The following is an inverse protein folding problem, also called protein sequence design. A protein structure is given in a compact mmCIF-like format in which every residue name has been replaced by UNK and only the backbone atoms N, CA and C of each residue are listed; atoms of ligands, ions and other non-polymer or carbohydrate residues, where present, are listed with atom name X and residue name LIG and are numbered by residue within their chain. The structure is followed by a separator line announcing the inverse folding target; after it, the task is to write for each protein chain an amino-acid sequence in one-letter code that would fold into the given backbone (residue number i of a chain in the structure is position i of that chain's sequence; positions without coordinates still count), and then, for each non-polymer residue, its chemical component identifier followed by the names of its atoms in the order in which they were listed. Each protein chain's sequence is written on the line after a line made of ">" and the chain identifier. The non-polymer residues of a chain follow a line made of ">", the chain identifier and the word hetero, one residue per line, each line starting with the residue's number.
data_IF_931198385539
#
_entry.id   IF_931198385539
#
_cell.length_a   1.000
_cell.length_b   1.000
_cell.length_c   1.000
_cell.angle_alpha   90.00
_cell.angle_beta   90.00
_cell.angle_gamma   90.00
#
_symmetry.space_group_name_H-M   'P 1'
#
loop_
_entity.id
_entity.type
_entity.pdbx_description
1 polymer ?
#
# COMPACT_ATOMS: atom_id res chain seq x y z
N UNK A 1 -27.83 -62.76 -6.64
CA UNK A 1 -26.81 -62.06 -6.21
C UNK A 1 -27.62 -60.60 -6.48
N UNK A 2 -27.74 -60.09 -5.52
CA UNK A 2 -28.37 -58.20 -5.58
C UNK A 2 -27.21 -57.49 -5.20
N UNK A 3 -26.32 -56.68 -6.19
CA UNK A 3 -25.50 -56.04 -5.44
C UNK A 3 -25.98 -54.57 -5.03
N UNK A 4 -25.62 -54.53 -3.91
CA UNK A 4 -26.29 -52.82 -3.49
C UNK A 4 -25.11 -52.10 -3.99
N UNK A 5 -25.11 -51.04 -4.62
CA UNK A 5 -24.38 -50.12 -5.12
C UNK A 5 -24.61 -49.04 -3.90
N UNK A 6 -23.43 -48.48 -3.09
CA UNK A 6 -23.53 -47.67 -1.84
C UNK A 6 -23.02 -46.39 -2.42
N UNK A 7 -24.16 -45.35 -2.67
CA UNK A 7 -23.79 -43.93 -2.96
C UNK A 7 -23.48 -43.05 -2.12
N UNK A 8 -21.85 -42.98 -1.85
CA UNK A 8 -21.35 -42.30 -0.81
C UNK A 8 -21.53 -40.52 -1.53
N UNK A 9 -22.73 -39.94 -1.19
CA UNK A 9 -22.88 -38.27 -0.90
C UNK A 9 -21.75 -37.75 -0.30
N UNK A 10 -20.66 -37.55 -0.76
CA UNK A 10 -19.69 -36.04 -0.30
C UNK A 10 -20.54 -35.05 -0.20
N UNK A 11 -20.58 -34.31 0.89
CA UNK A 11 -21.17 -33.23 1.00
C UNK A 11 -20.19 -32.35 1.00
N UNK A 12 -19.79 -31.87 -0.25
CA UNK A 12 -18.79 -30.88 0.13
C UNK A 12 -19.33 -29.62 0.67
N UNK A 13 -18.75 -29.11 1.79
CA UNK A 13 -19.06 -27.87 2.50
C UNK A 13 -18.20 -26.53 1.38
N UNK A 14 -19.55 -26.16 0.55
CA UNK A 14 -18.52 -24.82 0.05
C UNK A 14 -18.12 -23.79 0.84
N UNK A 15 -16.93 -23.72 1.16
CA UNK A 15 -16.24 -23.00 2.34
C UNK A 15 -16.45 -21.35 1.80
N UNK A 16 -17.56 -20.95 1.92
CA UNK A 16 -17.33 -19.10 1.37
C UNK A 16 -16.41 -18.77 1.47
N UNK A 17 -15.67 -18.36 0.45
CA UNK A 17 -14.17 -17.80 0.69
C UNK A 17 -15.27 -15.88 1.36
N UNK A 18 -15.14 -15.49 2.62
CA UNK A 18 -15.28 -14.45 3.24
C UNK A 18 -14.73 -13.41 2.63
N UNK A 19 -15.08 -12.81 2.03
CA UNK A 19 -14.21 -11.47 1.30
C UNK A 19 -14.50 -10.57 2.46
N UNK A 20 -13.79 -9.24 2.13
CA UNK A 20 -14.00 -8.40 3.29
C UNK A 20 -15.39 -7.68 3.78
N UNK A 21 -15.81 -7.25 4.83
CA UNK A 21 -16.89 -6.90 5.46
C UNK A 21 -16.92 -5.57 5.38
N UNK A 22 -18.10 -4.95 4.70
CA UNK A 22 -18.59 -3.16 4.83
C UNK A 22 -18.75 -3.18 6.55
N UNK A 23 -18.54 -1.97 6.76
CA UNK A 23 -18.43 -1.54 8.29
C UNK A 23 -19.57 -0.30 7.91
N UNK A 24 -20.57 -0.37 8.44
CA UNK A 24 -21.50 0.72 8.71
C UNK A 24 -20.81 2.24 9.30
N UNK A 25 -20.29 2.92 8.74
CA UNK A 25 -19.33 4.22 8.68
C UNK A 25 -19.80 5.65 8.53
N UNK A 26 -20.20 6.04 9.83
CA UNK A 26 -20.57 7.81 10.23
C UNK A 26 -19.27 8.71 9.25
N UNK A 27 -19.29 9.25 8.70
CA UNK A 27 -18.42 9.92 7.71
C UNK A 27 -18.94 11.55 8.38
N UNK A 28 -18.13 12.14 8.84
CA UNK A 28 -18.03 13.58 9.22
C UNK A 28 -17.54 14.25 8.77
N UNK A 29 -17.65 15.29 8.44
CA UNK A 29 -16.34 16.82 8.13
C UNK A 29 -15.64 17.79 9.27
N UNK A 30 -14.87 18.40 9.02
CA UNK A 30 -14.45 19.31 9.96
C UNK A 30 -14.01 20.82 8.91
N UNK A 31 -14.20 21.86 9.04
CA UNK A 31 -13.88 22.83 8.71
C UNK A 31 -14.74 22.86 7.27
N UNK A 32 -13.70 22.91 6.36
CA UNK A 32 -14.44 23.48 4.82
C UNK A 32 -14.40 22.28 3.68
N UNK A 33 -14.32 21.36 4.12
CA UNK A 33 -15.52 20.31 3.36
C UNK A 33 -16.61 20.61 3.66
N UNK A 34 -16.97 20.19 1.70
CA UNK A 34 -18.04 19.85 1.21
C UNK A 34 -18.47 18.49 0.74
N UNK A 35 -19.79 18.17 0.95
CA UNK A 35 -20.40 16.61 0.51
C UNK A 35 -21.38 17.28 -0.40
N UNK A 36 -21.02 17.28 -1.96
CA UNK A 36 -22.25 16.81 -2.94
C UNK A 36 -22.23 15.73 -3.47
N UNK A 37 -23.50 15.20 -3.46
CA UNK A 37 -23.95 13.72 -4.09
C UNK A 37 -22.12 12.51 -3.99
N UNK A 38 -22.58 12.40 -2.44
CA UNK A 38 -21.39 11.57 -2.28
C UNK A 38 -19.93 12.13 -2.38
N UNK A 39 -19.76 12.64 -3.45
CA UNK A 39 -18.09 13.56 -3.27
C UNK A 39 -18.07 14.88 -2.08
N UNK A 40 -16.86 14.47 -1.58
CA UNK A 40 -16.66 14.84 -0.65
C UNK A 40 -15.60 16.52 -1.50
N UNK A 41 -15.49 17.40 -1.04
CA UNK A 41 -14.60 18.44 -1.65
C UNK A 41 -13.94 19.07 -0.68
N UNK A 42 -12.67 19.68 -0.66
CA UNK A 42 -11.91 20.50 0.20
C UNK A 42 -11.49 21.22 -0.83
N UNK A 43 -11.50 23.01 -0.39
CA UNK A 43 -10.62 24.18 -1.18
C UNK A 43 -10.18 24.77 0.03
N UNK A 44 -8.90 25.33 -0.44
CA UNK A 44 -8.52 25.56 0.17
C UNK A 44 -8.88 28.07 0.40
N UNK A 45 -8.94 28.58 1.54
CA UNK A 45 -7.87 28.31 2.76
C UNK A 45 -9.05 27.01 3.56
N UNK A 46 -7.91 26.16 3.90
CA UNK A 46 -8.68 25.30 5.12
C UNK A 46 -7.62 25.03 6.06
N UNK A 47 -8.11 25.07 7.34
CA UNK A 47 -6.80 25.07 8.37
C UNK A 47 -6.06 23.30 8.57
N UNK A 48 -4.98 23.78 9.25
CA UNK A 48 -4.28 22.27 9.09
C UNK A 48 -4.74 21.20 10.24
N UNK A 49 -5.88 21.44 10.59
CA UNK A 49 -6.99 20.10 11.34
C UNK A 49 -8.25 20.13 10.56
N UNK A 50 -8.37 20.70 9.21
CA UNK A 50 -9.62 20.26 8.41
C UNK A 50 -9.64 18.73 8.22
N UNK A 51 -10.59 17.87 9.00
CA UNK A 51 -10.48 16.56 8.11
C UNK A 51 -11.80 15.62 7.65
N UNK A 52 -11.91 15.18 7.24
CA UNK A 52 -12.62 14.30 6.72
C UNK A 52 -12.39 12.61 7.98
N UNK A 53 -13.79 12.61 8.61
CA UNK A 53 -13.39 11.58 10.12
C UNK A 53 -14.52 10.24 9.73
N UNK A 54 -13.81 9.31 10.15
CA UNK A 54 -14.75 8.06 9.57
C UNK A 54 -14.86 8.07 11.00
N UNK A 55 -15.63 7.28 11.18
CA UNK A 55 -15.97 6.76 12.56
C UNK A 55 -17.09 5.25 12.51
N UNK A 56 -16.65 4.18 13.11
CA UNK A 56 -17.42 3.05 13.13
C UNK A 56 -17.18 2.16 14.18
N UNK A 57 -18.30 1.38 14.56
CA UNK A 57 -18.12 0.93 15.51
C UNK A 57 -17.00 -1.12 15.42
N UNK A 58 -16.15 -1.27 16.20
CA UNK A 58 -15.21 -2.12 16.26
C UNK A 58 -15.56 -3.62 17.33
N UNK A 59 -16.15 -4.35 16.52
CA UNK A 59 -16.77 -5.16 17.55
C UNK A 59 -15.22 -6.31 18.03
N UNK A 60 -14.11 -6.42 17.13
CA UNK A 60 -13.50 -7.25 17.71
C UNK A 60 -12.07 -6.34 17.29
N UNK A 61 -11.16 -6.98 18.05
CA UNK A 61 -9.75 -6.70 17.68
C UNK A 61 -9.26 -7.02 16.01
N UNK A 62 -8.98 -6.11 14.85
CA UNK A 62 -8.56 -6.62 13.64
C UNK A 62 -8.02 -5.27 12.82
N UNK A 63 -7.73 -6.20 11.49
CA UNK A 63 -7.63 -5.09 10.53
C UNK A 63 -8.70 -4.47 9.85
N UNK A 64 -8.55 -3.15 9.09
CA UNK A 64 -9.33 -2.95 8.73
C UNK A 64 -8.73 -1.65 7.26
N UNK A 65 -9.66 -1.91 6.40
CA UNK A 65 -9.19 -1.12 5.06
C UNK A 65 -10.76 0.22 4.66
N UNK A 66 -9.34 1.26 4.54
CA UNK A 66 -10.06 2.54 3.81
C UNK A 66 -9.62 2.71 2.79
N UNK A 67 -10.75 2.80 1.75
CA UNK A 67 -10.24 2.55 0.59
C UNK A 67 -11.47 3.23 -0.41
N UNK A 68 -11.19 4.29 -1.86
CA UNK A 68 -11.82 4.87 -2.06
C UNK A 68 -11.17 5.30 -3.80
N UNK A 69 -11.74 6.60 -4.12
CA UNK A 69 -10.71 7.32 -5.30
C UNK A 69 -10.67 8.93 -4.51
N UNK A 70 -9.80 9.35 -4.83
CA UNK A 70 -9.15 11.19 -4.68
C UNK A 70 -8.57 11.15 -6.19
N UNK A 71 -8.78 12.86 -6.01
CA UNK A 71 -8.12 13.66 -7.20
C UNK A 71 -8.00 14.99 -6.39
N UNK A 72 -7.07 16.18 -7.04
CA UNK A 72 -6.68 16.81 -6.23
C UNK A 72 -5.62 17.64 -7.16
N UNK A 73 -5.48 18.78 -6.41
CA UNK A 73 -4.10 20.03 -6.60
C UNK A 73 -3.33 19.60 -5.53
N UNK A 74 -1.74 18.94 -6.23
CA UNK A 74 -0.97 19.03 -4.81
C UNK A 74 -1.12 18.36 -3.55
N UNK A 75 0.02 18.10 -2.91
CA UNK A 75 0.02 16.51 -1.78
C UNK A 75 -0.91 16.67 -0.55
N UNK A 76 -1.71 15.38 -0.58
CA UNK A 76 -2.43 15.27 0.63
C UNK A 76 -2.03 14.20 1.52
N UNK A 77 -2.01 14.44 2.51
CA UNK A 77 -1.51 13.57 3.72
C UNK A 77 -3.00 12.64 3.98
N UNK A 78 -3.23 11.30 3.39
CA UNK A 78 -4.08 10.27 3.56
C UNK A 78 -3.54 9.28 4.54
N UNK A 79 -3.19 9.21 5.61
CA UNK A 79 -2.25 8.85 6.66
C UNK A 79 -0.49 8.13 6.47
N UNK A 80 -0.54 9.74 5.83
CA UNK A 80 0.99 9.45 4.85
C UNK A 80 0.99 10.70 3.82
N UNK A 81 2.00 10.99 3.21
CA UNK A 81 2.17 11.63 2.03
C UNK A 81 1.94 11.25 0.53
N UNK A 82 0.79 11.71 0.18
CA UNK A 82 0.69 11.08 -1.33
C UNK A 82 0.19 12.78 -2.32
N UNK A 83 0.84 12.51 -3.60
CA UNK A 83 0.71 13.18 -4.42
C UNK A 83 -0.42 12.80 -4.77
N UNK A 84 -0.94 13.93 -5.70
CA UNK A 84 -2.55 13.57 -6.02
C UNK A 84 -2.76 13.81 -7.96
N UNK A 85 -3.10 12.82 -8.66
CA UNK A 85 -2.80 13.27 -9.82
C UNK A 85 -4.20 14.96 -9.98
N UNK A 86 -3.58 15.79 -11.22
CA UNK A 86 -4.99 16.71 -10.85
C UNK A 86 -5.83 16.54 -11.55
N UNK A 87 -6.18 15.77 -12.29
CA UNK A 87 -7.45 15.64 -13.34
C UNK A 87 -8.19 14.06 -13.16
N UNK A 88 -7.79 13.09 -12.69
CA UNK A 88 -7.72 11.71 -12.93
C UNK A 88 -8.61 11.18 -11.53
N UNK A 89 -9.74 10.17 -11.19
CA UNK A 89 -9.79 9.86 -9.74
C UNK A 89 -8.97 8.97 -10.01
N UNK A 90 -8.19 8.43 -8.54
CA UNK A 90 -7.02 7.08 -8.81
C UNK A 90 -7.77 6.92 -7.11
N UNK A 91 -7.89 5.35 -7.10
CA UNK A 91 -8.31 4.40 -6.08
C UNK A 91 -6.91 5.03 -5.07
N UNK A 92 -7.25 4.84 -3.64
CA UNK A 92 -6.48 4.46 -2.73
C UNK A 92 -6.79 3.35 -1.99
N UNK A 93 -5.93 2.81 -1.08
CA UNK A 93 -6.39 2.17 0.38
C UNK A 93 -5.30 2.39 1.33
N UNK A 94 -5.95 2.31 2.23
CA UNK A 94 -4.79 2.20 3.67
C UNK A 94 -5.70 1.52 4.48
N UNK A 95 -4.43 0.99 5.28
CA UNK A 95 -5.05 -0.47 6.36
C UNK A 95 -4.29 0.17 7.67
N UNK A 96 -5.44 -0.33 8.52
CA UNK A 96 -5.21 0.02 9.90
C UNK A 96 -5.38 -0.88 10.99
N UNK A 97 -5.09 -1.25 12.00
CA UNK A 97 -5.42 -2.45 13.25
C UNK A 97 -5.93 -1.24 13.93
N UNK A 98 -7.21 -2.22 14.39
CA UNK A 98 -8.33 -1.24 15.38
C UNK A 98 -8.47 -2.21 16.39
N UNK A 99 -8.39 -2.04 18.15
CA UNK A 99 -8.83 -2.78 18.84
C UNK A 99 -9.99 -2.65 19.03
N UNK A 100 -11.24 -3.36 19.81
CA UNK A 100 -12.32 -3.22 19.93
C UNK A 100 -13.08 -1.97 20.64
N UNK A 101 -14.08 -1.34 20.25
CA UNK A 101 -14.40 -0.14 20.34
C UNK A 101 -15.06 0.69 19.65
N UNK A 102 -14.08 1.97 19.18
CA UNK A 102 -15.05 3.22 18.47
C UNK A 102 -13.35 2.87 17.13
N UNK A 103 -13.35 2.50 16.36
CA UNK A 103 -12.10 3.28 14.89
C UNK A 103 -12.58 4.46 14.28
N UNK A 104 -11.78 5.21 14.41
CA UNK A 104 -11.60 6.30 13.67
C UNK A 104 -10.55 5.81 12.59
N UNK A 105 -10.36 6.44 10.91
CA UNK A 105 -9.87 7.35 9.71
C UNK A 105 -10.05 8.86 9.90
N UNK A 106 -9.20 9.51 10.08
CA UNK A 106 -8.96 10.38 9.26
C UNK A 106 -8.02 11.02 8.14
N UNK A 107 -8.92 11.35 7.04
CA UNK A 107 -8.19 12.47 5.49
C UNK A 107 -7.87 13.63 6.34
N UNK A 108 -6.65 14.07 6.29
CA UNK A 108 -6.40 15.80 6.47
C UNK A 108 -5.64 16.17 4.93
N UNK A 109 -5.55 17.54 4.72
CA UNK A 109 -4.85 17.81 4.08
C UNK A 109 -4.02 18.76 4.63
N UNK A 110 -2.75 18.95 4.28
CA UNK A 110 -1.73 19.52 4.66
C UNK A 110 -1.98 21.19 3.52
N UNK A 111 -2.10 22.57 4.20
CA UNK A 111 -2.82 23.22 3.74
C UNK A 111 -1.99 23.48 2.95
N UNK A 112 -1.69 23.91 1.76
CA UNK A 112 -1.03 25.34 0.63
C UNK A 112 -1.85 25.95 -0.46
N UNK A 113 -1.45 26.78 -0.55
CA UNK A 113 -1.97 28.03 -1.17
C UNK A 113 -3.00 27.97 -2.59
N UNK A 114 -3.67 26.83 -3.13
CA UNK A 114 -4.71 26.81 -4.16
C UNK A 114 -5.13 25.15 -4.53
N UNK A 115 -5.19 24.82 -3.18
CA UNK A 115 -5.13 23.06 -3.00
C UNK A 115 -6.83 22.65 -3.11
N UNK A 116 -6.99 21.88 -3.75
CA UNK A 116 -8.37 21.34 -3.94
C UNK A 116 -8.50 19.60 -4.07
N UNK A 117 -8.94 19.11 -2.95
CA UNK A 117 -8.80 18.01 -2.77
C UNK A 117 -10.25 17.51 -2.86
N UNK A 118 -10.86 16.36 -3.43
CA UNK A 118 -11.76 15.29 -3.85
C UNK A 118 -11.81 13.92 -3.46
N UNK A 119 -12.64 13.34 -2.92
CA UNK A 119 -12.75 11.98 -2.19
C UNK A 119 -14.15 11.52 -2.82
N UNK A 120 -14.09 10.33 -3.19
CA UNK A 120 -15.40 9.62 -4.12
C UNK A 120 -15.36 8.11 -3.16
N UNK A 121 -16.62 7.26 -3.48
CA UNK A 121 -16.75 5.65 -3.22
C UNK A 121 -15.88 6.08 -1.23
N UNK A 122 -15.94 6.62 -0.72
CA UNK A 122 -15.39 6.16 0.35
C UNK A 122 -16.08 5.13 0.68
N UNK A 123 -15.10 3.46 1.50
CA UNK A 123 -15.95 2.68 2.39
C UNK A 123 -14.76 2.29 3.61
N UNK A 124 -15.40 1.64 4.23
CA UNK A 124 -14.52 1.10 5.83
C UNK A 124 -14.56 -0.61 5.38
N UNK A 125 -13.72 -1.52 5.28
CA UNK A 125 -13.96 -2.77 5.64
C UNK A 125 -13.61 -3.57 6.36
N UNK A 126 -13.45 -3.90 7.27
CA UNK A 126 -12.75 -5.01 7.95
C UNK A 126 -12.95 -5.91 7.56
N UNK A 127 -11.10 -6.26 7.75
CA UNK A 127 -10.11 -7.78 6.69
C UNK A 127 -10.65 -9.36 7.69
N UNK A 128 -10.44 -10.40 6.27
CA UNK A 128 -10.70 -11.15 7.19
C UNK A 128 -9.52 -12.06 7.29
N UNK A 129 -9.05 -13.11 7.54
CA UNK A 129 -7.68 -13.88 7.96
C UNK A 129 -7.44 -13.99 6.14
N UNK A 130 -8.05 -14.15 4.95
CA UNK A 130 -8.16 -14.67 3.62
C UNK A 130 -7.59 -13.70 2.76
N UNK A 131 -8.36 -12.10 3.51
CA UNK A 131 -7.34 -11.42 2.69
C UNK A 131 -6.28 -10.80 3.32
N UNK A 132 -5.87 -11.22 4.17
CA UNK A 132 -4.43 -10.67 4.35
C UNK A 132 -3.59 -12.19 3.91
N UNK A 133 -4.19 -13.18 3.41
CA UNK A 133 -3.07 -14.29 2.21
C UNK A 133 -3.68 -13.37 0.58
N UNK A 134 -4.02 -12.04 0.49
CA UNK A 134 -3.97 -11.92 -0.76
C UNK A 134 -2.69 -10.56 -0.94
N UNK A 135 -2.36 -10.32 -2.32
CA UNK A 135 -1.53 -8.99 -2.28
C UNK A 135 -1.96 -7.60 -1.44
N UNK A 136 -1.27 -7.48 -0.71
CA UNK A 136 -1.69 -6.10 0.49
C UNK A 136 -0.94 -4.95 0.04
N UNK A 137 -0.02 -5.09 -1.52
CA UNK A 137 0.76 -4.01 -2.06
C UNK A 137 -0.20 -3.23 -2.69
N UNK A 138 -0.95 -1.67 -2.18
CA UNK A 138 -1.41 -1.00 -3.59
C UNK A 138 -0.36 -0.77 -4.77
N UNK A 139 -1.41 -1.17 -5.81
CA UNK A 139 -1.01 -1.04 -7.55
C UNK A 139 0.77 -1.74 -7.41
N UNK A 140 0.75 -2.93 -6.91
CA UNK A 140 1.83 -3.43 -7.28
C UNK A 140 2.48 -4.11 -8.16
N UNK A 141 1.27 -4.11 -9.68
CA UNK A 141 1.66 -4.03 -10.67
C UNK A 141 1.89 -2.86 -11.63
N UNK A 142 1.51 -1.46 -10.98
CA UNK A 142 1.78 -0.45 -11.18
C UNK A 142 1.10 0.29 -12.48
N UNK A 143 -0.09 -0.37 -12.59
CA UNK A 143 -0.84 -0.29 -13.67
C UNK A 143 -1.70 0.82 -13.83
N UNK A 144 -1.75 1.43 -12.65
CA UNK A 144 -2.28 3.11 -12.70
C UNK A 144 -1.74 3.66 -13.34
N UNK A 145 -0.30 3.65 -13.55
CA UNK A 145 0.62 4.86 -14.46
C UNK A 145 1.37 6.06 -13.58
N UNK A 146 0.81 5.61 -11.95
CA UNK A 146 0.78 6.80 -11.36
C UNK A 146 1.55 6.43 -10.12
N UNK A 147 2.77 6.05 -9.92
CA UNK A 147 3.17 5.49 -8.32
C UNK A 147 3.30 6.13 -6.95
N UNK A 148 3.28 7.34 -7.75
CA UNK A 148 3.33 8.28 -6.11
C UNK A 148 1.97 8.18 -5.02
N UNK A 149 0.87 8.03 -5.85
CA UNK A 149 -0.38 7.20 -5.00
C UNK A 149 0.17 6.50 -3.65
N UNK A 150 0.58 5.53 -3.88
CA UNK A 150 0.72 4.45 -4.04
C UNK A 150 2.33 4.15 -3.27
N UNK A 151 3.05 4.80 -3.42
CA UNK A 151 4.76 4.93 -2.98
C UNK A 151 4.98 6.28 -2.67
N UNK A 152 6.08 6.10 -1.87
CA UNK A 152 7.01 7.46 -1.47
C UNK A 152 8.09 7.30 -1.78
N UNK A 153 8.67 8.37 -1.95
CA UNK A 153 10.29 8.68 -1.87
C UNK A 153 10.84 8.55 -0.54
N UNK A 154 12.14 8.09 -1.00
CA UNK A 154 12.46 7.31 0.97
C UNK A 154 13.52 8.82 1.14
N UNK A 155 13.27 9.19 2.02
CA UNK A 155 14.08 10.61 2.29
C UNK A 155 14.88 9.52 3.50
N UNK A 156 16.53 9.99 3.33
CA UNK A 156 17.09 9.13 4.39
C UNK A 156 18.72 9.65 4.02
N UNK A 157 18.65 10.59 4.95
CA UNK A 157 19.97 11.64 4.53
C UNK A 157 19.90 12.50 3.55
N UNK A 158 20.85 13.24 2.79
CA UNK A 158 20.92 14.02 2.00
C UNK A 158 20.39 14.19 0.51
N UNK A 159 19.20 13.11 0.04
CA UNK A 159 18.31 12.54 -0.43
C UNK A 159 17.71 13.63 -0.98
N UNK A 160 18.95 14.24 -2.26
CA UNK A 160 18.15 15.51 -2.92
C UNK A 160 17.13 15.34 -4.27
N UNK A 161 17.65 14.10 -5.10
CA UNK A 161 16.98 13.14 -6.00
C UNK A 161 16.10 11.97 -5.85
N UNK A 162 15.59 11.31 -5.89
CA UNK A 162 14.80 10.38 -5.96
C UNK A 162 14.66 10.35 -7.55
N UNK A 163 14.91 9.34 -8.70
CA UNK A 163 14.65 9.32 -9.78
C UNK A 163 13.58 7.94 -10.32
N UNK A 164 12.48 8.24 -9.97
CA UNK A 164 12.04 7.16 -10.13
C UNK A 164 10.86 7.57 -11.18
N UNK A 165 10.34 7.07 -12.34
CA UNK A 165 8.92 7.32 -13.45
C UNK A 165 8.68 5.81 -13.47
N UNK A 166 7.16 5.56 -14.20
CA UNK A 166 6.89 4.69 -14.95
C UNK A 166 7.17 4.54 -16.38
N UNK A 167 7.30 3.37 -16.66
CA UNK A 167 8.40 2.79 -17.90
C UNK A 167 7.47 2.07 -18.73
N UNK A 168 7.49 2.24 -19.91
CA UNK A 168 6.89 1.56 -20.94
C UNK A 168 7.65 0.00 -20.88
N UNK A 169 8.65 -0.20 -20.53
CA UNK A 169 9.53 -1.67 -20.57
C UNK A 169 8.72 -2.79 -19.50
N UNK A 170 7.88 -3.54 -19.69
CA UNK A 170 7.17 -4.33 -18.59
C UNK A 170 6.81 -5.16 -18.53
N UNK A 171 7.35 -6.04 -17.74
CA UNK A 171 7.22 -7.83 -17.50
C UNK A 171 5.45 -8.21 -18.34
N UNK A 172 4.58 -7.94 -17.59
CA UNK A 172 3.20 -7.94 -18.08
C UNK A 172 2.35 -7.27 -17.60
N UNK A 173 1.01 -6.83 -18.64
CA UNK A 173 0.54 -5.23 -18.34
C UNK A 173 0.50 -4.08 -19.14
N UNK A 174 0.90 -3.10 -18.84
CA UNK A 174 1.19 -1.99 -19.58
C UNK A 174 2.45 -1.12 -19.14
N UNK A 175 2.27 -1.11 -17.88
CA UNK A 175 3.68 -0.34 -16.68
C UNK A 175 4.80 -1.13 -15.95
N UNK A 176 5.63 -0.59 -15.97
CA UNK A 176 6.14 -0.93 -14.87
C UNK A 176 7.09 -0.06 -14.12
N UNK A 177 7.54 -0.13 -12.39
CA UNK A 177 8.49 0.90 -12.19
C UNK A 177 9.32 0.96 -12.41
N UNK A 178 10.24 2.00 -13.05
CA UNK A 178 11.43 2.21 -13.21
C UNK A 178 12.25 3.42 -12.31
N UNK A 179 13.19 2.38 -11.81
CA UNK A 179 14.62 3.56 -10.86
C UNK A 179 15.67 4.39 -11.89
N UNK A 180 15.34 5.16 -12.23
CA UNK A 180 17.15 5.88 -12.68
C UNK A 180 18.23 5.81 -11.64
N UNK A 181 19.18 6.03 -12.51
CA UNK A 181 20.78 5.82 -11.64
C UNK A 181 20.68 7.04 -10.69
N UNK A 182 20.99 6.93 -9.57
CA UNK A 182 21.02 8.47 -8.62
C UNK A 182 22.26 8.71 -8.96
N UNK A 183 22.70 10.12 -8.60
CA UNK A 183 23.43 10.80 -8.40
C UNK A 183 24.98 10.06 -7.54
N UNK A 184 26.03 10.31 -8.06
CA UNK A 184 26.93 9.27 -7.43
C UNK A 184 27.29 9.76 -5.90
N UNK A 185 27.10 8.69 -5.31
CA UNK A 185 26.55 8.45 -3.72
C UNK A 185 26.22 8.45 -3.11
N UNK A 186 24.63 8.95 -3.90
CA UNK A 186 23.67 8.54 -3.22
C UNK A 186 22.52 7.46 -3.73
N UNK A 187 21.18 7.39 -2.56
CA UNK A 187 21.05 6.19 -3.61
C UNK A 187 19.28 7.11 -3.66
N UNK A 188 19.06 6.36 -4.45
CA UNK A 188 17.05 6.16 -4.40
C UNK A 188 16.47 4.68 -4.06
N UNK A 189 15.87 5.55 -3.31
CA UNK A 189 14.84 4.96 -2.56
C UNK A 189 13.01 4.59 -2.48
N UNK A 190 12.60 3.75 -2.38
CA UNK A 190 10.80 4.10 -2.56
C UNK A 190 10.21 2.96 -1.13
N UNK A 191 9.30 3.90 -1.30
CA UNK A 191 8.85 2.90 0.09
C UNK A 191 7.00 2.86 0.15
N UNK A 192 6.70 1.62 0.12
CA UNK A 192 5.46 1.24 -0.37
C UNK A 192 4.62 2.12 0.92
N UNK A 193 2.96 2.30 0.83
CA UNK A 193 2.04 2.01 2.18
C UNK A 193 2.22 1.23 3.16
N UNK A 194 2.27 1.58 4.04
CA UNK A 194 2.16 0.56 5.37
C UNK A 194 0.39 -0.47 5.08
N UNK A 195 1.28 -1.58 4.86
CA UNK A 195 0.56 -3.24 4.59
C UNK A 195 0.27 -3.47 6.78
N UNK A 196 -1.02 -4.36 6.43
CA UNK A 196 -1.06 -5.02 7.82
C UNK A 196 -0.07 -6.07 8.04
N UNK A 197 0.02 -6.23 9.12
CA UNK A 197 0.88 -7.75 9.50
C UNK A 197 0.22 -8.19 10.47
N UNK A 198 0.52 -9.69 10.87
CA UNK A 198 0.39 -10.34 12.06
C UNK A 198 1.45 -10.39 13.09
N UNK A 199 1.93 -10.15 14.22
CA UNK A 199 2.91 -10.65 14.62
C UNK A 199 3.27 -12.20 14.89
N UNK A 200 4.32 -12.67 14.65
CA UNK A 200 4.95 -14.08 14.73
C UNK A 200 4.48 -14.80 13.59
N UNK A 201 4.08 -14.09 12.74
CA UNK A 201 4.07 -14.66 11.48
C UNK A 201 4.39 -14.76 10.12
N UNK A 202 4.46 -15.79 8.93
CA UNK A 202 5.60 -15.84 8.41
C UNK A 202 4.95 -14.90 6.80
N UNK A 203 5.40 -13.93 6.84
CA UNK A 203 5.27 -13.02 5.63
C UNK A 203 5.92 -13.29 3.77
N UNK A 204 5.18 -13.19 3.00
CA UNK A 204 5.88 -13.88 1.57
C UNK A 204 6.00 -11.90 0.94
N UNK A 205 7.16 -12.28 0.52
CA UNK A 205 7.29 -10.58 -0.29
C UNK A 205 7.54 -11.33 -2.26
N UNK A 206 7.68 -10.96 -3.21
CA UNK A 206 7.56 -11.23 -4.37
C UNK A 206 7.37 -9.89 -5.13
N UNK A 207 8.61 -9.87 -6.05
CA UNK A 207 9.16 -9.03 -7.07
C UNK A 207 9.52 -9.10 -8.17
N UNK A 208 9.33 -9.07 -9.24
CA UNK A 208 9.92 -9.07 -10.64
C UNK A 208 11.05 -7.94 -10.80
N UNK A 209 11.83 -8.47 -10.93
CA UNK A 209 13.15 -7.19 -11.67
C UNK A 209 14.43 -7.26 -12.43
N UNK A 210 14.48 -6.05 -13.65
CA UNK A 210 15.73 -6.54 -13.95
C UNK A 210 16.81 -5.26 -13.75
N UNK A 211 18.07 -5.43 -14.47
CA UNK A 211 18.89 -4.11 -14.84
C UNK A 211 19.47 -4.05 -15.90
N UNK A 212 19.50 -2.69 -16.50
CA UNK A 212 20.14 -2.38 -17.93
C UNK A 212 21.59 -3.12 -17.56
N UNK A 213 22.18 -3.09 -16.05
CA UNK A 213 23.43 -3.61 -15.69
C UNK A 213 23.47 -4.39 -14.38
N UNK A 214 24.16 -5.17 -14.40
CA UNK A 214 23.91 -6.60 -13.23
C UNK A 214 24.73 -5.56 -11.93
N UNK A 215 23.68 -5.35 -11.22
CA UNK A 215 23.51 -4.62 -10.18
C UNK A 215 23.25 -5.10 -8.98
N UNK A 216 22.95 -4.68 -7.83
CA UNK A 216 22.29 -4.72 -6.39
C UNK A 216 21.27 -4.15 -6.50
N UNK A 217 19.81 -4.56 -5.66
CA UNK A 217 19.13 -4.08 -5.64
C UNK A 217 18.81 -4.67 -3.92
N UNK A 218 18.52 -3.68 -2.96
CA UNK A 218 18.22 -3.97 -1.27
C UNK A 218 16.57 -3.57 -1.28
N UNK A 219 16.24 -4.50 0.05
CA UNK A 219 14.98 -5.33 -0.19
C UNK A 219 14.93 -4.65 1.49
N UNK A 220 14.31 -3.89 2.52
CA UNK A 220 14.17 -4.03 3.46
C UNK A 220 12.62 -3.86 4.09
N UNK A 221 12.21 -4.49 4.71
CA UNK A 221 11.31 -4.76 5.63
C UNK A 221 11.25 -3.91 7.32
N UNK A 222 10.72 -2.74 7.02
CA UNK A 222 10.49 -1.83 8.41
C UNK A 222 9.31 -2.50 8.87
N UNK A 223 9.18 -2.79 9.74
CA UNK A 223 8.33 -3.21 11.12
C UNK A 223 8.28 -2.54 11.96
N UNK A 224 7.29 -1.32 12.23
CA UNK A 224 7.14 -0.67 13.21
C UNK A 224 6.09 -1.75 14.51
N UNK A 225 7.48 -1.44 15.47
CA UNK A 225 7.32 -2.56 17.02
C UNK A 225 6.37 -1.72 17.31
N UNK A 226 6.80 -0.29 17.83
CA UNK A 226 6.13 0.76 18.44
C UNK A 226 6.41 1.59 17.74
N UNK A 227 5.22 3.17 18.28
CA UNK A 227 5.37 4.36 17.56
C UNK A 227 7.10 4.33 17.70
N UNK A 228 7.76 4.98 16.70
CA UNK A 228 8.65 5.33 16.53
C UNK A 228 9.82 4.73 16.75
N UNK A 229 9.82 3.10 16.72
CA UNK A 229 10.65 2.27 17.10
C UNK A 229 10.52 1.07 16.00
N UNK A 230 11.19 1.13 15.01
CA UNK A 230 11.25 0.12 14.05
C UNK A 230 12.43 -0.98 14.05
N UNK A 231 12.37 -1.90 13.47
CA UNK A 231 13.11 -3.22 13.36
C UNK A 231 12.87 -3.11 11.74
N UNK A 232 14.50 -3.42 11.13
CA UNK A 232 14.79 -3.42 9.61
C UNK A 232 14.98 -4.84 9.84
N UNK A 233 14.52 -5.70 7.97
CA UNK A 233 15.24 -6.83 7.70
C UNK A 233 15.44 -6.80 6.24
N UNK A 234 16.63 -6.77 6.08
CA UNK A 234 17.31 -6.51 4.86
C UNK A 234 17.42 -7.78 4.04
N UNK A 235 17.53 -7.57 2.61
CA UNK A 235 17.91 -8.65 1.65
C UNK A 235 18.57 -7.87 0.52
N UNK A 236 19.20 -8.16 0.02
CA UNK A 236 20.21 -8.42 -1.20
C UNK A 236 19.85 -8.80 -2.13
N UNK A 237 19.23 -8.26 -3.48
CA UNK A 237 19.47 -8.88 -4.78
C UNK A 237 20.38 -8.72 -6.12
N UNK A 238 21.28 -9.47 -6.54
CA UNK A 238 21.67 -9.20 -7.93
C UNK A 238 20.74 -9.21 -8.99
N UNK A 239 20.56 -7.89 -9.75
CA UNK A 239 19.57 -7.56 -10.71
C UNK A 239 20.35 -8.41 -11.79
N UNK A 240 19.63 -9.05 -12.74
CA UNK A 240 20.34 -9.28 -14.38
C UNK A 240 19.55 -8.16 -15.16
N UNK A 241 19.96 -8.47 -16.30
CA UNK A 241 18.99 -7.83 -17.77
C UNK A 241 17.99 -8.61 -18.22
N UNK A 242 17.96 -9.61 -17.44
CA UNK A 242 16.58 -10.30 -17.80
C UNK A 242 15.26 -10.25 -17.04
N UNK A 243 13.97 -10.17 -17.20
CA UNK A 243 13.16 -10.05 -15.83
C UNK A 243 13.32 -11.56 -15.18
N UNK A 244 13.19 -11.72 -13.77
CA UNK A 244 13.16 -11.83 -12.89
C UNK A 244 12.32 -12.18 -11.65
N UNK A 245 12.08 -12.99 -11.37
CA UNK A 245 11.20 -13.32 -9.97
C UNK A 245 12.18 -13.61 -8.91
N UNK A 246 11.60 -12.35 -8.07
CA UNK A 246 12.72 -12.42 -6.36
C UNK A 246 11.33 -13.10 -5.38
N UNK A 247 11.99 -13.91 -4.69
CA UNK A 247 10.81 -14.41 -3.56
C UNK A 247 11.42 -14.79 -2.42
N UNK A 248 11.09 -13.87 -0.93
CA UNK A 248 11.60 -13.71 0.31
C UNK A 248 10.53 -14.27 1.35
N UNK A 249 10.69 -14.84 2.25
CA UNK A 249 10.07 -15.15 3.62
C UNK A 249 10.89 -13.97 4.65
N UNK A 250 9.78 -13.95 5.27
CA UNK A 250 10.40 -13.15 6.22
C UNK A 250 9.14 -13.49 7.51
N UNK A 251 10.34 -13.63 8.94
CA UNK A 251 9.13 -13.51 9.79
C UNK A 251 8.73 -12.51 11.16
N UNK A 252 7.51 -12.02 10.93
CA UNK A 252 7.19 -10.28 11.48
C UNK A 252 7.51 -11.18 13.02
N UNK A 253 7.98 -9.99 13.60
CA UNK A 253 8.83 -9.54 15.09
C UNK A 253 7.21 -9.09 15.87
N UNK A 254 7.02 -9.43 16.80
CA UNK A 254 6.26 -8.74 17.89
C UNK A 254 5.93 -6.90 17.74
N UNK A 255 4.92 -6.98 17.04
CA UNK A 255 3.87 -5.78 16.87
C UNK A 255 3.34 -5.03 17.11
N UNK A 256 3.55 -3.63 17.92
CA UNK A 256 1.97 -2.97 18.69
C UNK A 256 1.35 -2.96 17.59
N UNK A 257 1.51 -2.08 16.65
CA UNK A 257 1.08 -1.01 15.76
C UNK A 257 0.55 -2.28 14.10
N UNK A 258 0.85 -3.62 14.25
CA UNK A 258 0.91 -4.72 13.10
C UNK A 258 0.85 -4.01 11.78
N UNK A 259 1.69 -2.93 11.43
CA UNK A 259 1.95 -2.89 10.02
C UNK A 259 3.43 -2.82 9.92
N UNK A 260 3.53 -3.04 8.19
CA UNK A 260 4.86 -2.91 7.47
C UNK A 260 5.10 -2.22 6.85
N UNK A 261 6.33 -1.78 6.63
CA UNK A 261 6.76 -0.81 5.32
C UNK A 261 7.73 -1.90 4.34
N UNK A 262 7.80 -1.80 2.83
CA UNK A 262 8.50 -2.28 1.89
C UNK A 262 9.45 -0.80 2.00
N UNK A 263 10.85 -1.07 1.66
CA UNK A 263 11.59 -0.50 0.34
C UNK A 263 12.56 -0.99 -0.13
N UNK A 264 12.26 -0.95 -1.08
CA UNK A 264 13.07 -0.34 -2.33
C UNK A 264 14.07 0.28 -2.59
N UNK A 265 15.46 0.03 -2.35
CA UNK A 265 16.84 0.76 -2.25
C UNK A 265 18.19 0.52 -3.66
N UNK A 266 17.98 1.20 -4.26
CA UNK A 266 19.34 1.08 -5.17
C UNK A 266 20.47 2.35 -5.10
N UNK A 267 21.77 1.71 -4.86
CA UNK A 267 22.71 2.68 -4.96
C UNK A 267 23.14 3.59 -6.09
N UNK A 268 24.62 3.66 -6.38
CA UNK A 268 24.90 4.88 -7.39
C UNK A 268 25.18 3.70 -8.44
N UNK A 269 24.88 2.71 -9.33
CA UNK A 269 25.75 1.61 -10.53
C UNK A 269 24.69 2.43 -11.86
N UNK A 270 25.78 2.02 -12.56
CA UNK A 270 25.03 2.77 -13.54
C UNK A 270 23.89 2.14 -14.60
N UNK A 271 23.27 2.54 -15.33
CA UNK A 271 21.77 2.40 -16.00
C UNK A 271 20.64 2.01 -15.28
N UNK A 272 19.34 1.67 -16.14
CA UNK A 272 18.50 1.80 -14.95
C UNK A 272 17.85 0.78 -14.73
N UNK A 273 17.53 0.26 -13.49
CA UNK A 273 16.71 -0.60 -12.58
C UNK A 273 15.09 -0.64 -13.00
N UNK A 274 14.34 -2.01 -13.19
CA UNK A 274 12.62 -1.97 -13.55
C UNK A 274 12.38 -2.59 -12.69
N UNK A 275 11.04 -2.59 -11.97
CA UNK A 275 10.08 -3.25 -11.20
C UNK A 275 8.93 -3.52 -11.67
N UNK A 276 8.29 -4.64 -11.55
CA UNK A 276 7.43 -5.16 -11.85
C UNK A 276 6.50 -6.08 -10.81
N UNK A 277 5.58 -5.99 -11.12
CA UNK A 277 4.68 -7.38 -10.03
C UNK A 277 5.15 -7.41 -8.38
N UNK A 278 5.22 -6.17 -7.76
CA UNK A 278 5.66 -6.23 -6.37
C UNK A 278 4.09 -6.88 -5.78
N UNK A 279 4.19 -7.89 -4.65
CA UNK A 279 3.31 -9.05 -4.49
C UNK A 279 4.05 -8.66 -2.55
N UNK A 280 2.99 -8.80 -1.47
CA UNK A 280 3.19 -8.88 -0.45
C UNK A 280 1.98 -9.61 0.47
N UNK A 281 1.86 -10.44 1.29
CA UNK A 281 1.20 -11.25 1.75
C UNK A 281 1.42 -12.04 2.88
N UNK A 282 0.37 -12.71 3.96
CA UNK A 282 1.00 -13.97 4.89
C UNK A 282 1.09 -15.05 4.30
N UNK A 283 1.71 -16.09 4.60
CA UNK A 283 1.78 -17.04 4.09
C UNK A 283 0.25 -17.82 4.21
#
# INVERSE_FOLDING_TARGET
>A
MKTKMLICTGMFAAVAAFAAQPVETKITHEGVWKNAEGVYTQNYPGHDYDSLVFRFPVESDGFYKLSGEFCGTDPVLVCGLVQVPEKEYLPFTHYQFFRKGNGEFRIYQNPGPKNTLKFRNLKVERLEEADLKKNLVPDGEFESGAWKPFWREGRWGDQESVNVSAASDFLQGRNSLKMGEPAKGKVNALVSRHMPARSNQTVVMTLWAKAATPQPLRLNLDFEQQFGKHLYQLKTVALTPEWKEYTFEFKTPELENKRIQLHLQRESFPGDVWIDHVEFREK
#
